data_IF_800390087727
#
_entry.id   IF_800390087727
#
_cell.length_a   1.000
_cell.length_b   1.000
_cell.length_c   1.000
_cell.angle_alpha   90.00
_cell.angle_beta   90.00
_cell.angle_gamma   90.00
#
_symmetry.space_group_name_H-M   'P 1'
#
loop_
_entity.id
_entity.type
_entity.pdbx_description
1 polymer ?
#
# COMPACT_ATOMS: atom_id res chain seq x y z
N UNK A 1 13.15 51.08 -0.66
CA UNK A 1 11.66 51.02 -1.11
C UNK A 1 11.66 49.73 -2.31
N UNK A 2 12.62 49.60 -2.85
CA UNK A 2 13.21 48.86 -4.19
C UNK A 2 13.03 47.39 -3.80
N UNK A 3 13.31 47.22 -2.42
CA UNK A 3 13.39 45.42 -1.78
C UNK A 3 12.28 44.79 -1.83
N UNK A 4 11.05 45.29 -1.40
CA UNK A 4 9.84 45.55 -1.19
C UNK A 4 9.41 44.82 -2.36
N UNK A 5 9.29 45.53 -3.29
CA UNK A 5 8.52 45.28 -4.72
C UNK A 5 9.22 43.76 -5.41
N UNK A 6 10.36 43.55 -4.64
CA UNK A 6 11.09 42.32 -5.41
C UNK A 6 10.71 41.14 -4.38
N UNK A 7 10.73 41.30 -3.02
CA UNK A 7 10.03 40.45 -2.00
C UNK A 7 8.61 40.23 -2.64
N UNK A 8 7.62 41.32 -2.82
CA UNK A 8 6.24 41.36 -2.94
C UNK A 8 5.92 40.43 -4.30
N UNK A 9 6.93 40.51 -5.57
CA UNK A 9 7.22 39.73 -6.50
C UNK A 9 6.98 38.92 -6.45
N UNK A 10 8.43 38.31 -5.72
CA UNK A 10 8.77 36.57 -5.35
C UNK A 10 7.49 35.60 -4.76
N UNK A 11 6.80 36.32 -3.50
CA UNK A 11 5.89 36.23 -2.51
C UNK A 11 4.29 35.51 -3.57
N UNK A 12 4.16 36.15 -4.43
CA UNK A 12 3.46 36.39 -5.50
C UNK A 12 3.76 35.20 -6.21
N UNK A 13 4.60 35.25 -6.97
CA UNK A 13 5.18 33.81 -7.96
C UNK A 13 5.41 32.83 -7.19
N UNK A 14 5.68 32.53 -5.56
CA UNK A 14 5.63 31.15 -5.12
C UNK A 14 3.75 31.00 -5.12
N UNK A 15 2.83 31.77 -4.50
CA UNK A 15 1.61 31.66 -4.57
C UNK A 15 1.06 31.38 -5.24
N UNK A 16 1.35 31.98 -6.60
CA UNK A 16 0.86 31.39 -7.85
C UNK A 16 1.21 29.79 -8.00
N UNK A 17 2.80 29.18 -7.65
CA UNK A 17 3.35 28.06 -8.07
C UNK A 17 2.79 27.01 -6.93
N UNK A 18 2.05 27.11 -5.73
CA UNK A 18 1.73 26.65 -4.79
C UNK A 18 -0.21 26.38 -5.17
N UNK A 19 -0.66 27.48 -5.25
CA UNK A 19 -2.01 26.98 -5.96
C UNK A 19 -1.81 26.18 -7.19
N UNK A 20 -0.80 26.49 -8.23
CA UNK A 20 -0.96 25.53 -9.27
C UNK A 20 -0.85 24.20 -9.32
N UNK A 21 0.42 23.93 -8.04
CA UNK A 21 0.45 22.45 -7.33
C UNK A 21 -0.52 22.37 -7.07
N UNK A 22 -1.39 23.13 -5.80
CA UNK A 22 -2.42 21.99 -5.52
C UNK A 22 -3.54 22.42 -6.52
N UNK A 23 -4.16 22.92 -7.15
CA UNK A 23 -4.87 22.47 -8.39
C UNK A 23 -4.70 21.61 -9.12
N UNK A 24 -3.21 21.41 -9.47
CA UNK A 24 -2.88 19.99 -10.51
C UNK A 24 -3.45 18.99 -9.59
N UNK A 25 -2.76 18.97 -8.78
CA UNK A 25 -2.54 17.83 -7.84
C UNK A 25 -4.50 17.91 -7.14
N UNK A 26 -5.39 18.54 -7.16
CA UNK A 26 -6.74 18.41 -6.61
C UNK A 26 -7.28 17.85 -8.20
N UNK A 27 -7.31 18.47 -9.30
CA UNK A 27 -7.52 17.55 -10.63
C UNK A 27 -7.37 16.10 -10.50
N UNK A 28 -5.98 16.46 -10.59
CA UNK A 28 -5.36 14.80 -10.28
C UNK A 28 -5.52 13.77 -9.59
N UNK A 29 -6.42 13.77 -8.53
CA UNK A 29 -6.82 13.17 -7.56
C UNK A 29 -8.12 13.20 -8.01
N UNK A 30 -9.16 13.96 -8.33
CA UNK A 30 -10.59 14.14 -9.04
C UNK A 30 -10.66 13.03 -9.95
N UNK A 31 -9.68 13.13 -10.79
CA UNK A 31 -9.84 12.47 -12.03
C UNK A 31 -9.76 10.56 -11.20
N UNK A 32 -9.39 10.41 -10.23
CA UNK A 32 -9.26 8.80 -9.91
C UNK A 32 -10.21 7.55 -10.63
N UNK A 33 -10.09 6.86 -10.77
CA UNK A 33 -11.18 5.48 -10.89
C UNK A 33 -11.60 5.37 -9.60
N UNK A 34 -13.02 5.46 -9.74
CA UNK A 34 -13.55 4.74 -8.07
C UNK A 34 -14.31 3.74 -8.59
N UNK A 35 -14.43 2.69 -7.69
CA UNK A 35 -15.45 1.30 -7.98
C UNK A 35 -13.94 -0.24 -8.21
N UNK A 36 -12.65 0.52 -7.82
CA UNK A 36 -11.78 -0.57 -8.46
C UNK A 36 -11.65 -2.03 -8.24
N UNK A 37 -12.03 -2.09 -6.93
CA UNK A 37 -13.11 -3.69 -6.93
C UNK A 37 -13.39 -4.08 -7.50
N UNK A 38 -15.15 -3.33 -7.97
CA UNK A 38 -15.79 -4.14 -8.45
C UNK A 38 -15.61 -4.25 -9.88
N UNK A 39 -14.68 -3.15 -10.85
CA UNK A 39 -14.37 -3.22 -11.64
C UNK A 39 -12.92 -4.78 -12.00
N UNK A 40 -12.61 -4.61 -10.99
CA UNK A 40 -11.10 -6.14 -11.35
C UNK A 40 -11.87 -7.27 -10.94
N UNK A 41 -13.02 -7.16 -9.84
CA UNK A 41 -13.73 -8.62 -9.62
C UNK A 41 -14.55 -9.05 -10.97
N UNK A 42 -15.05 -7.93 -11.62
CA UNK A 42 -15.70 -8.35 -12.99
C UNK A 42 -14.81 -8.52 -14.45
N UNK A 43 -13.52 -8.75 -14.17
CA UNK A 43 -12.55 -9.34 -14.97
C UNK A 43 -12.32 -10.14 -14.85
N UNK A 44 -12.11 -11.05 -13.59
CA UNK A 44 -12.13 -12.16 -13.31
C UNK A 44 -12.99 -13.33 -13.91
N UNK A 45 -12.30 -14.51 -14.68
CA UNK A 45 -13.23 -15.22 -15.18
C UNK A 45 -13.83 -16.47 -14.24
N UNK A 46 -15.05 -16.55 -14.47
CA UNK A 46 -15.44 -17.00 -13.29
C UNK A 46 -15.97 -18.83 -13.93
N UNK A 47 -14.85 -19.17 -14.77
CA UNK A 47 -15.03 -20.65 -14.80
C UNK A 47 -13.37 -20.90 -14.92
N UNK A 48 -12.23 -20.37 -14.25
CA UNK A 48 -11.12 -21.19 -14.22
C UNK A 48 -10.89 -22.18 -13.25
N UNK A 49 -11.02 -23.37 -14.19
CA UNK A 49 -10.37 -24.64 -13.13
C UNK A 49 -8.87 -24.94 -12.96
N UNK A 50 -7.75 -24.37 -13.91
CA UNK A 50 -6.45 -24.28 -13.72
C UNK A 50 -6.06 -23.11 -13.63
N UNK A 51 -5.46 -22.11 -12.49
CA UNK A 51 -5.24 -21.18 -12.40
C UNK A 51 -3.88 -20.93 -11.27
N UNK A 52 -3.21 -19.90 -11.95
CA UNK A 52 -2.43 -18.95 -10.96
C UNK A 52 -2.95 -17.92 -10.13
N UNK A 53 -2.71 -17.21 -9.06
CA UNK A 53 -2.80 -15.74 -8.95
C UNK A 53 -1.87 -15.64 -7.67
N UNK A 54 -1.24 -14.34 -7.80
CA UNK A 54 -0.15 -13.63 -6.81
C UNK A 54 -0.96 -13.48 -6.19
N UNK A 55 -0.31 -13.30 -4.66
CA UNK A 55 -1.00 -12.48 -3.66
C UNK A 55 0.85 -12.29 -2.52
N UNK A 56 0.44 -10.77 -2.19
CA UNK A 56 1.54 -10.07 -1.43
C UNK A 56 0.75 -9.23 -0.10
N UNK A 57 1.06 -8.46 0.51
CA UNK A 57 0.92 -6.97 1.52
C UNK A 57 1.94 -6.11 1.56
N UNK A 58 1.61 -5.76 2.45
CA UNK A 58 2.32 -4.58 3.43
C UNK A 58 3.04 -3.67 2.37
N UNK A 59 3.27 -3.30 1.21
CA UNK A 59 3.80 -2.49 0.17
C UNK A 59 4.07 -1.14 0.97
N UNK A 60 2.97 -0.47 2.05
CA UNK A 60 3.40 0.57 1.90
C UNK A 60 4.23 2.05 1.26
N UNK A 61 3.66 2.01 0.20
CA UNK A 61 3.88 2.69 -1.21
C UNK A 61 5.66 2.67 -1.77
N UNK A 62 6.10 1.54 -0.80
CA UNK A 62 7.42 1.23 -1.83
C UNK A 62 7.78 1.14 -3.02
N UNK A 63 9.26 2.31 -3.27
CA UNK A 63 9.25 2.87 -4.46
C UNK A 63 9.77 1.53 -5.32
N UNK A 64 10.87 0.55 -4.34
CA UNK A 64 11.56 -0.02 -4.95
C UNK A 64 11.26 -1.63 -5.04
N UNK A 65 10.92 -1.98 -3.84
CA UNK A 65 10.47 -3.92 -3.73
C UNK A 65 8.88 -3.71 -4.71
N UNK A 66 8.17 -3.00 -4.40
CA UNK A 66 6.57 -3.09 -4.36
C UNK A 66 6.61 -3.20 -6.27
N UNK A 67 7.65 -1.71 -7.12
CA UNK A 67 7.27 -1.61 -8.31
C UNK A 67 7.88 -2.76 -8.77
N UNK A 68 9.17 -3.55 -8.13
CA UNK A 68 9.95 -4.33 -8.52
C UNK A 68 9.04 -6.09 -8.73
N UNK A 69 8.07 -6.03 -7.88
CA UNK A 69 6.88 -7.14 -7.84
C UNK A 69 5.88 -6.70 -9.00
N UNK A 70 5.63 -6.14 -9.23
CA UNK A 70 4.92 -5.54 -10.47
C UNK A 70 5.51 -5.67 -11.73
N UNK A 71 6.89 -5.86 -12.15
CA UNK A 71 7.73 -6.03 -12.85
C UNK A 71 7.57 -7.83 -13.29
N UNK A 72 7.55 -7.92 -12.56
CA UNK A 72 8.15 -10.01 -12.35
C UNK A 72 6.54 -9.99 -12.80
N UNK A 73 5.03 -10.00 -11.63
CA UNK A 73 4.27 -10.08 -11.74
C UNK A 73 3.69 -10.26 -13.74
N UNK A 74 4.11 -9.13 -13.95
CA UNK A 74 3.09 -8.63 -15.44
C UNK A 74 4.06 -9.59 -16.64
N UNK A 75 5.36 -9.93 -15.60
CA UNK A 75 5.58 -10.97 -16.70
C UNK A 75 5.60 -12.67 -16.37
N UNK A 76 4.58 -12.86 -15.41
CA UNK A 76 3.91 -14.20 -15.76
C UNK A 76 2.90 -14.58 -16.15
N UNK A 77 2.52 -15.79 -15.53
CA UNK A 77 1.01 -16.88 -16.61
C UNK A 77 -0.17 -16.17 -15.36
N UNK A 78 0.26 -15.88 -13.71
CA UNK A 78 -0.67 -15.41 -13.07
C UNK A 78 -2.17 -14.57 -13.76
N UNK A 79 -3.41 -14.96 -13.16
CA UNK A 79 -4.81 -14.23 -14.02
C UNK A 79 -4.91 -12.87 -12.72
N UNK A 80 -4.59 -13.25 -11.68
CA UNK A 80 -4.76 -12.27 -10.91
C UNK A 80 -3.99 -11.73 -9.75
N UNK A 81 -4.35 -10.59 -8.84
CA UNK A 81 -3.21 -10.55 -7.65
C UNK A 81 -4.56 -10.53 -6.79
N UNK A 82 -3.82 -10.65 -5.71
CA UNK A 82 -4.19 -10.24 -4.20
C UNK A 82 -3.17 -9.59 -3.33
N UNK A 83 -3.49 -8.69 -2.72
CA UNK A 83 -2.93 -7.22 -1.88
C UNK A 83 -3.38 -8.01 -0.32
N UNK A 84 -2.91 -8.01 0.60
CA UNK A 84 -3.75 -8.16 2.08
C UNK A 84 -3.37 -7.07 2.81
N UNK A 85 -3.71 -5.80 1.92
CA UNK A 85 -3.91 -4.74 2.49
C UNK A 85 -2.45 -3.96 3.27
N UNK A 86 -2.32 -2.40 3.98
CA UNK A 86 -1.28 -2.08 3.86
C UNK A 86 -0.84 -1.57 2.51
N UNK A 87 -1.63 -0.97 1.80
CA UNK A 87 -1.17 -0.33 0.27
C UNK A 87 -1.04 0.58 0.82
N UNK A 88 -0.84 1.54 1.45
CA UNK A 88 -0.27 3.23 1.95
C UNK A 88 -0.05 3.13 3.09
N UNK A 89 1.12 3.80 3.41
CA UNK A 89 1.77 4.20 4.40
C UNK A 89 0.94 4.61 5.37
N UNK A 90 -0.07 5.63 5.30
CA UNK A 90 -0.80 6.19 5.91
C UNK A 90 -2.74 6.52 5.01
N UNK A 91 -3.53 7.00 5.22
CA UNK A 91 -4.74 7.07 4.55
C UNK A 91 -4.71 8.02 3.78
N UNK A 92 -4.09 8.98 3.63
CA UNK A 92 -3.72 10.73 3.08
C UNK A 92 -4.12 10.71 1.60
N UNK A 93 -4.35 11.37 1.04
CA UNK A 93 -4.67 11.83 -1.00
C UNK A 93 -3.47 11.32 -0.91
N UNK A 94 -2.66 11.65 -0.95
CA UNK A 94 -0.82 12.07 -1.54
C UNK A 94 -0.50 10.12 -1.65
N UNK A 95 -0.70 9.75 -0.84
CA UNK A 95 -0.56 7.97 -0.58
C UNK A 95 -0.73 7.81 -2.05
N UNK A 96 -2.43 7.78 -1.43
CA UNK A 96 -3.00 6.73 -2.39
C UNK A 96 -3.10 7.03 -3.53
N UNK A 97 -3.06 8.30 -4.07
CA UNK A 97 -2.90 8.81 -5.86
C UNK A 97 -1.43 8.09 -5.93
N UNK A 98 -0.33 8.46 -5.20
CA UNK A 98 1.11 7.61 -5.52
C UNK A 98 0.87 6.05 -5.36
N UNK A 99 -0.24 5.40 -4.98
CA UNK A 99 -0.33 3.82 -5.12
C UNK A 99 -1.21 3.91 -6.32
N UNK A 100 -1.90 4.38 -6.56
CA UNK A 100 -3.11 4.02 -7.60
C UNK A 100 -2.01 4.56 -9.51
N UNK A 101 -1.12 5.51 -9.18
CA UNK A 101 0.14 5.67 -10.10
C UNK A 101 1.07 4.53 -10.36
N UNK A 102 1.41 3.84 -9.15
CA UNK A 102 1.66 2.56 -9.03
C UNK A 102 1.34 1.36 -9.57
N UNK A 103 0.13 1.18 -9.42
CA UNK A 103 -0.88 -0.04 -9.52
C UNK A 103 -1.19 0.31 -11.42
N UNK A 104 -1.36 1.70 -11.75
CA UNK A 104 -1.71 1.73 -13.40
C UNK A 104 -0.51 1.33 -14.42
N UNK A 105 0.61 0.70 -13.49
CA UNK A 105 1.64 -0.03 -14.44
C UNK A 105 1.38 -1.56 -14.38
N UNK A 106 0.33 -1.87 -13.38
CA UNK A 106 0.10 -3.32 -13.22
C UNK A 106 -1.05 -3.39 -14.72
N UNK A 107 -0.40 -5.09 -15.19
CA UNK A 107 -1.48 -5.50 -16.63
C UNK A 107 -2.24 -6.71 -16.08
N UNK A 108 -2.77 -6.97 -14.41
CA UNK A 108 -3.55 -7.69 -14.40
C UNK A 108 -4.37 -7.34 -13.04
N UNK A 109 -5.62 -7.95 -13.20
CA UNK A 109 -6.32 -7.32 -12.04
C UNK A 109 -6.61 -7.57 -10.74
N UNK A 110 -6.00 -6.74 -9.64
CA UNK A 110 -5.66 -6.89 -8.36
C UNK A 110 -6.61 -6.02 -7.20
N UNK A 111 -6.77 -7.34 -6.63
CA UNK A 111 -7.90 -7.22 -5.44
C UNK A 111 -7.14 -6.74 -4.34
N UNK A 112 -7.91 -6.41 -3.54
CA UNK A 112 -7.72 -5.88 -1.97
C UNK A 112 -8.24 -5.59 -0.82
N UNK A 113 -7.46 -6.91 0.29
CA UNK A 113 -8.07 -6.63 1.63
C UNK A 113 -7.71 -4.91 2.08
N UNK A 114 -8.26 -4.38 3.03
CA UNK A 114 -8.08 -3.41 3.95
C UNK A 114 -7.44 -3.56 4.82
N UNK A 115 -6.01 -2.85 5.01
CA UNK A 115 -5.17 -2.81 6.61
C UNK A 115 -5.65 -1.55 6.99
N UNK A 116 -5.02 -1.73 8.37
CA UNK A 116 -4.83 -0.47 9.47
C UNK A 116 -3.80 1.29 8.78
N UNK A 117 -3.33 0.53 7.75
CA UNK A 117 -2.80 1.97 7.69
C UNK A 117 -4.23 3.02 6.21
N UNK A 118 -4.73 1.90 5.99
CA UNK A 118 -5.70 2.69 4.64
C UNK A 118 -6.37 3.25 6.18
N UNK A 119 -7.02 3.18 7.14
CA UNK A 119 -8.14 3.91 8.02
C UNK A 119 -7.27 5.11 8.80
N UNK A 120 -5.85 5.13 8.91
CA UNK A 120 -5.73 5.78 9.73
C UNK A 120 -5.40 7.46 8.72
N UNK A 121 -5.27 8.68 9.50
CA UNK A 121 -5.72 9.38 8.77
C UNK A 121 -6.83 10.09 8.19
N UNK A 122 -7.90 9.49 8.99
CA UNK A 122 -9.27 9.45 8.73
C UNK A 122 -9.72 8.74 6.86
N UNK A 123 -8.65 7.92 6.76
CA UNK A 123 -8.65 7.46 5.39
C UNK A 123 -9.83 6.28 4.63
N UNK A 124 -10.55 5.90 5.92
CA UNK A 124 -11.52 4.52 5.47
C UNK A 124 -12.69 5.22 4.44
N UNK A 125 -12.66 6.44 4.62
CA UNK A 125 -13.92 7.05 3.95
C UNK A 125 -12.91 6.99 2.18
N UNK A 126 -11.69 7.52 1.85
CA UNK A 126 -11.28 7.27 0.74
C UNK A 126 -10.97 6.03 0.38
N UNK A 127 -10.38 5.15 0.94
CA UNK A 127 -10.83 3.63 0.88
C UNK A 127 -12.06 3.86 0.16
N UNK A 128 -12.75 3.59 0.55
CA UNK A 128 -14.31 3.05 -0.07
C UNK A 128 -14.40 3.85 -1.64
N UNK A 129 -13.84 5.31 -1.71
CA UNK A 129 -14.40 6.23 -2.83
C UNK A 129 -13.82 5.36 -3.69
N UNK A 130 -12.52 4.99 -3.63
CA UNK A 130 -11.29 4.62 -4.16
C UNK A 130 -11.93 2.66 -4.84
N UNK A 131 -12.01 2.22 -3.50
CA UNK A 131 -12.29 0.62 -3.68
C UNK A 131 -13.83 -0.22 -3.70
N UNK A 132 -14.15 0.63 -3.29
CA UNK A 132 -16.05 0.89 -3.25
C UNK A 132 -16.40 -0.61 -1.95
N UNK A 133 -15.50 -1.66 -1.62
CA UNK A 133 -15.97 -2.37 -0.41
C UNK A 133 -15.04 -2.76 0.35
N UNK A 134 -15.26 -3.00 1.91
CA UNK A 134 -14.32 -3.39 2.58
C UNK A 134 -14.20 -5.09 2.51
N UNK A 135 -15.46 -5.46 2.66
CA UNK A 135 -15.56 -6.76 2.85
C UNK A 135 -16.28 -7.61 1.75
N UNK A 136 -16.13 -8.64 1.39
CA UNK A 136 -16.27 -9.05 -0.10
C UNK A 136 -16.20 -10.17 -0.81
N UNK A 137 -16.62 -11.14 -1.16
CA UNK A 137 -16.26 -12.30 -1.95
C UNK A 137 -16.60 -12.23 -3.38
N UNK A 138 -15.86 -12.94 -3.82
CA UNK A 138 -16.08 -13.63 -5.51
C UNK A 138 -15.77 -15.28 -5.47
N UNK A 139 -16.21 -15.86 -6.63
CA UNK A 139 -15.65 -17.13 -7.26
C UNK A 139 -15.26 -17.46 -8.43
N UNK A 140 -14.02 -18.43 -8.45
CA UNK A 140 -14.46 -18.89 -9.74
C UNK A 140 -14.07 -20.39 -9.81
N UNK A 141 -15.02 -21.21 -10.48
CA UNK A 141 -15.13 -22.23 -10.77
C UNK A 141 -15.32 -23.04 -9.45
N UNK A 142 -14.24 -23.97 -8.91
CA UNK A 142 -14.21 -24.79 -7.53
C UNK A 142 -13.85 -24.31 -6.39
N UNK A 143 -13.50 -22.72 -6.49
CA UNK A 143 -12.65 -21.75 -5.46
C UNK A 143 -13.62 -20.41 -5.47
N UNK A 144 -13.89 -20.40 -3.70
CA UNK A 144 -14.11 -19.46 -3.26
C UNK A 144 -13.15 -18.31 -2.53
N UNK A 145 -13.76 -17.05 -3.13
CA UNK A 145 -12.46 -15.96 -1.90
C UNK A 145 -13.45 -15.14 -0.93
N UNK A 146 -12.81 -15.00 0.06
CA UNK A 146 -13.59 -14.35 1.15
C UNK A 146 -13.03 -13.13 1.43
N UNK A 147 -12.93 -11.82 1.22
CA UNK A 147 -12.33 -10.71 2.01
C UNK A 147 -12.76 -10.29 3.61
N UNK A 148 -11.50 -10.26 4.21
CA UNK A 148 -12.40 -9.50 5.27
C UNK A 148 -11.99 -8.14 5.69
N UNK A 149 -12.75 -7.42 6.69
CA UNK A 149 -12.01 -6.03 7.24
C UNK A 149 -11.94 -6.01 8.33
N UNK A 150 -10.80 -6.43 8.87
CA UNK A 150 -10.25 -6.16 10.02
C UNK A 150 -9.43 -5.19 10.57
N UNK A 151 -9.17 -3.77 9.51
CA UNK A 151 -8.10 -3.14 9.37
C UNK A 151 -8.25 -2.15 10.90
N UNK A 152 -10.16 -2.57 11.83
CA UNK A 152 -9.21 -1.87 13.31
C UNK A 152 -8.53 -2.55 14.17
N UNK A 153 -7.97 -3.52 14.33
CA UNK A 153 -6.89 -4.62 14.55
C UNK A 153 -7.62 -5.55 15.90
N UNK A 154 -9.01 -4.88 15.84
CA UNK A 154 -9.57 -5.47 17.16
C UNK A 154 -10.73 -6.28 17.12
N UNK A 155 -11.30 -6.45 15.89
CA UNK A 155 -12.89 -7.35 15.69
C UNK A 155 -13.32 -7.11 14.61
N UNK A 156 -14.06 -8.01 14.27
CA UNK A 156 -15.04 -8.41 12.65
C UNK A 156 -16.20 -7.51 13.33
N UNK A 157 -16.71 -6.66 13.33
CA UNK A 157 -18.04 -6.50 13.41
C UNK A 157 -19.24 -7.25 13.17
N UNK A 158 -20.46 -7.02 14.31
CA UNK A 158 -21.27 -7.87 14.03
C UNK A 158 -22.14 -8.19 12.46
N UNK A 159 -22.25 -6.69 11.99
CA UNK A 159 -22.75 -6.82 10.58
C UNK A 159 -21.85 -7.88 9.66
N UNK A 160 -20.68 -7.47 9.58
CA UNK A 160 -19.43 -8.16 8.87
C UNK A 160 -19.37 -10.22 9.14
N UNK A 161 -20.07 -10.10 10.57
CA UNK A 161 -20.24 -11.43 11.05
C UNK A 161 -21.11 -11.90 10.57
N UNK A 162 -22.44 -11.36 10.51
CA UNK A 162 -23.34 -12.34 10.08
C UNK A 162 -23.49 -12.17 8.18
N UNK A 163 -23.01 -11.31 7.56
CA UNK A 163 -22.31 -11.31 6.46
C UNK A 163 -21.77 -12.58 6.08
N UNK A 164 -20.24 -12.79 6.72
CA UNK A 164 -19.34 -13.97 6.71
C UNK A 164 -19.86 -14.99 7.21
N UNK A 165 -21.19 -15.13 7.53
CA UNK A 165 -21.55 -16.88 8.10
C UNK A 165 -22.49 -16.98 6.68
N UNK A 166 -22.90 -16.43 5.91
CA UNK A 166 -24.00 -16.41 4.50
C UNK A 166 -22.59 -16.56 3.68
N UNK A 167 -21.77 -16.21 3.72
CA UNK A 167 -20.55 -16.07 2.76
C UNK A 167 -19.96 -17.66 2.87
N UNK A 168 -19.79 -18.11 4.45
CA UNK A 168 -19.42 -19.55 4.56
C UNK A 168 -20.36 -20.56 4.19
N UNK A 169 -21.26 -20.38 4.06
CA UNK A 169 -22.59 -21.54 3.88
C UNK A 169 -22.67 -21.46 2.30
N UNK A 170 -22.45 -20.63 1.46
CA UNK A 170 -22.83 -20.39 0.23
C UNK A 170 -21.14 -21.00 -0.11
N UNK A 171 -20.20 -20.74 0.66
CA UNK A 171 -18.74 -21.58 0.42
C UNK A 171 -18.59 -22.70 0.20
N UNK A 172 -19.79 -23.89 1.01
CA UNK A 172 -20.23 -24.92 1.46
C UNK A 172 -20.16 -25.85 0.06
N UNK A 173 -20.39 -25.00 -1.63
CA UNK A 173 -20.45 -25.92 -2.39
C UNK A 173 -19.30 -25.66 -3.33
N UNK A 174 -17.97 -24.85 -2.82
CA UNK A 174 -16.47 -25.00 -3.49
C UNK A 174 -16.21 -25.93 -2.81
N UNK A 175 -14.60 -26.76 -3.66
CA UNK A 175 -13.43 -27.27 -3.37
C UNK A 175 -12.58 -26.06 -2.49
N UNK A 176 -12.47 -25.35 -3.33
CA UNK A 176 -11.47 -24.56 -2.35
C UNK A 176 -12.21 -23.24 -1.62
N UNK A 177 -11.45 -22.91 -0.82
CA UNK A 177 -12.26 -21.93 0.28
C UNK A 177 -10.85 -21.08 0.79
N UNK A 178 -10.61 -19.95 0.43
CA UNK A 178 -10.09 -18.51 0.71
C UNK A 178 -10.19 -17.78 1.80
N UNK A 179 -9.75 -17.13 2.67
CA UNK A 179 -9.76 -16.33 3.56
C UNK A 179 -8.74 -15.21 3.35
N UNK A 180 -8.92 -13.78 3.03
CA UNK A 180 -7.87 -13.00 3.20
C UNK A 180 -8.13 -11.79 3.75
N UNK A 181 -7.57 -11.78 4.95
CA UNK A 181 -7.62 -10.30 5.75
C UNK A 181 -6.19 -9.87 5.73
N UNK A 182 -6.38 -8.64 6.91
CA UNK A 182 -4.99 -8.41 7.26
C UNK A 182 -4.28 -9.05 8.17
N UNK A 183 -4.97 -8.35 8.90
CA UNK A 183 -4.57 -9.38 10.83
C UNK A 183 -4.60 -10.38 11.05
N UNK A 184 -3.55 -11.11 11.19
CA UNK A 184 -3.82 -12.69 11.72
C UNK A 184 -4.21 -12.82 12.86
N UNK A 185 -5.21 -14.17 13.05
CA UNK A 185 -5.90 -14.58 14.02
C UNK A 185 -4.83 -14.84 15.36
N UNK A 186 -3.90 -15.10 15.09
CA UNK A 186 -2.75 -15.10 16.51
C UNK A 186 -1.64 -15.03 16.08
N UNK A 187 -0.46 -13.97 16.62
CA UNK A 187 0.70 -13.91 16.29
C UNK A 187 1.67 -15.20 16.65
N UNK A 188 2.15 -16.03 15.15
CA UNK A 188 3.22 -16.64 15.22
C UNK A 188 4.40 -16.69 16.19
N UNK A 189 4.70 -15.34 16.62
CA UNK A 189 6.27 -15.01 17.16
C UNK A 189 6.28 -14.95 18.78
N UNK A 190 4.66 -14.57 19.02
CA UNK A 190 4.55 -14.34 20.51
C UNK A 190 3.93 -15.46 21.13
N UNK A 191 4.57 -15.54 22.21
CA UNK A 191 3.60 -16.98 23.37
C UNK A 191 2.65 -16.25 24.07
N UNK A 192 2.22 -15.14 23.98
CA UNK A 192 1.44 -14.34 25.00
C UNK A 192 0.46 -13.47 23.73
N UNK A 193 -0.65 -13.88 23.49
CA UNK A 193 -1.74 -13.49 22.88
C UNK A 193 -2.56 -12.30 22.87
N UNK A 194 -2.47 -11.56 22.52
CA UNK A 194 -2.33 -11.04 21.08
C UNK A 194 -1.38 -10.85 20.24
N UNK A 195 -0.30 -9.79 20.29
CA UNK A 195 1.00 -9.92 19.87
C UNK A 195 0.47 -9.03 19.13
N UNK A 196 0.90 -8.65 17.67
CA UNK A 196 0.54 -8.44 16.58
C UNK A 196 -0.28 -9.14 15.90
N UNK A 197 -1.30 -9.32 16.52
CA UNK A 197 -2.81 -10.13 15.73
C UNK A 197 -4.06 -9.17 15.84
N UNK A 198 -5.16 -10.09 16.21
CA UNK A 198 -6.51 -9.82 15.84
C UNK A 198 -6.31 -9.26 17.86
N UNK A 199 -6.69 -8.33 18.16
CA UNK A 199 -6.67 -8.08 19.43
C UNK A 199 -7.80 -8.37 20.54
N UNK A 200 -9.41 -8.52 20.10
CA UNK A 200 -9.80 -9.09 20.59
C UNK A 200 -9.53 -11.08 20.58
N UNK A 201 -8.59 -11.46 21.77
CA UNK A 201 -8.68 -12.90 21.27
C UNK A 201 -9.67 -14.02 21.25
N UNK A 202 -10.95 -13.46 21.99
CA UNK A 202 -12.24 -14.81 22.22
C UNK A 202 -12.54 -14.82 20.70
N UNK A 203 -12.85 -13.68 20.23
CA UNK A 203 -12.79 -13.43 18.43
C UNK A 203 -12.22 -14.46 17.47
N UNK A 204 -10.73 -13.98 17.97
CA UNK A 204 -10.17 -15.06 16.92
C UNK A 204 -10.12 -15.83 17.58
N UNK A 205 -10.52 -16.82 18.51
CA UNK A 205 -10.68 -18.20 18.72
C UNK A 205 -11.97 -18.51 17.80
N UNK A 206 -13.01 -17.67 18.23
CA UNK A 206 -14.11 -18.28 17.28
C UNK A 206 -14.05 -17.89 15.69
N UNK A 207 -13.31 -17.24 15.10
CA UNK A 207 -13.12 -17.51 13.78
C UNK A 207 -12.52 -18.52 13.63
N UNK A 208 -11.12 -18.45 13.75
CA UNK A 208 -10.44 -19.92 13.78
C UNK A 208 -11.23 -21.36 13.83
N UNK A 209 -11.75 -21.59 15.18
CA UNK A 209 -12.85 -22.73 15.36
C UNK A 209 -14.24 -22.64 13.91
N UNK A 210 -14.84 -21.53 13.49
CA UNK A 210 -15.34 -21.18 12.84
C UNK A 210 -14.49 -22.25 11.46
N UNK A 211 -13.49 -21.22 11.08
CA UNK A 211 -12.66 -21.49 10.14
C UNK A 211 -12.46 -23.21 9.63
N UNK A 212 -12.26 -23.32 10.88
CA UNK A 212 -11.97 -25.20 11.00
C UNK A 212 -13.51 -25.68 10.34
N UNK A 213 -14.34 -25.50 10.99
CA UNK A 213 -15.87 -26.46 10.60
C UNK A 213 -16.57 -26.04 9.30
N UNK A 214 -15.47 -24.91 8.81
CA UNK A 214 -15.94 -24.84 7.41
C UNK A 214 -14.89 -25.03 6.28
N UNK A 215 -14.00 -25.76 6.69
CA UNK A 215 -12.69 -26.96 6.33
C UNK A 215 -12.00 -25.64 5.06
N UNK A 216 -11.66 -24.26 5.53
CA UNK A 216 -11.30 -23.47 5.27
C UNK A 216 -9.78 -24.04 4.57
N UNK A 217 -9.68 -23.59 3.32
CA UNK A 217 -8.11 -24.49 2.69
C UNK A 217 -7.01 -23.49 2.98
N UNK A 218 -7.42 -22.32 3.15
CA UNK A 218 -6.25 -21.41 3.48
C UNK A 218 -6.63 -20.08 3.82
N UNK A 219 -5.89 -19.60 5.00
CA UNK A 219 -6.19 -18.33 5.64
C UNK A 219 -4.73 -17.61 5.06
N UNK A 220 -5.12 -16.45 4.31
CA UNK A 220 -4.27 -15.59 3.82
C UNK A 220 -3.66 -13.57 4.72
N UNK A 221 -3.09 -13.67 5.41
CA UNK A 221 -2.80 -12.37 6.64
C UNK A 221 -1.71 -11.60 5.48
N UNK A 222 -1.51 -10.42 6.66
CA UNK A 222 -0.21 -9.89 6.35
C UNK A 222 0.21 -8.92 8.05
N UNK A 223 -0.21 -7.76 7.78
CA UNK A 223 0.84 -6.86 8.92
C UNK A 223 1.75 -7.06 10.03
N UNK A 224 2.56 -8.15 9.74
CA UNK A 224 3.24 -8.55 10.85
C UNK A 224 4.77 -8.12 10.32
N UNK A 225 4.44 -7.86 8.38
CA UNK A 225 6.08 -7.87 7.74
C UNK A 225 7.03 -8.69 8.21
N UNK A 226 6.34 -10.14 7.86
CA UNK A 226 7.19 -11.11 7.20
C UNK A 226 6.73 -12.34 6.68
N UNK A 227 7.10 -13.07 6.66
CA UNK A 227 6.54 -14.68 6.29
C UNK A 227 6.64 -15.42 7.32
N UNK A 228 5.42 -15.45 7.36
CA UNK A 228 5.19 -17.29 8.23
C UNK A 228 3.82 -17.84 7.44
N UNK A 229 4.21 -19.72 7.79
CA UNK A 229 3.60 -20.32 7.63
C UNK A 229 3.02 -21.08 8.82
N UNK A 230 1.90 -21.95 8.92
CA UNK A 230 1.82 -23.01 9.99
C UNK A 230 0.21 -23.24 10.18
N UNK A 231 -0.33 -23.72 10.81
CA UNK A 231 -1.92 -23.88 11.08
C UNK A 231 -2.70 -23.65 12.47
N UNK A 232 -3.60 -22.99 12.66
CA UNK A 232 -4.52 -22.29 13.38
C UNK A 232 -5.48 -23.44 13.82
N UNK A 233 -5.55 -24.54 14.33
CA UNK A 233 -6.35 -25.24 14.55
C UNK A 233 -6.34 -26.62 13.17
N UNK A 234 -6.74 -26.48 12.75
CA UNK A 234 -6.86 -27.77 11.66
C UNK A 234 -6.53 -26.66 9.95
N UNK A 235 -7.12 -25.58 10.03
CA UNK A 235 -6.64 -24.45 9.10
C UNK A 235 -5.61 -23.82 8.91
N UNK A 236 -4.91 -24.14 7.84
CA UNK A 236 -3.73 -23.84 7.07
C UNK A 236 -3.50 -22.08 7.22
N UNK A 237 -2.50 -21.69 7.65
CA UNK A 237 -2.20 -20.10 7.48
C UNK A 237 -1.22 -19.45 6.52
N UNK A 238 -0.84 -18.45 5.79
CA UNK A 238 0.34 -17.81 5.55
C UNK A 238 0.30 -16.40 5.78
N UNK A 239 1.01 -15.66 6.69
CA UNK A 239 1.37 -14.44 6.61
C UNK A 239 2.28 -14.06 5.51
N UNK A 240 1.97 -12.95 4.61
CA UNK A 240 2.66 -12.27 3.29
C UNK A 240 3.20 -11.09 3.51
N UNK A 241 3.76 -10.36 4.43
CA UNK A 241 3.79 -8.81 4.75
C UNK A 241 5.31 -8.76 4.16
N UNK A 242 5.45 -9.19 2.97
CA UNK A 242 6.82 -8.96 2.35
C UNK A 242 6.53 -8.22 1.43
N UNK A 243 5.55 -7.28 0.42
CA UNK A 243 5.21 -6.70 -0.72
C UNK A 243 6.65 -4.67 -0.59
N UNK A 244 6.96 -4.56 0.53
CA UNK A 244 8.18 -3.51 0.36
C UNK A 244 8.28 -2.60 1.71
N UNK A 245 7.27 -2.84 2.85
CA UNK A 245 7.48 -2.13 3.79
C UNK A 245 8.43 -2.61 4.61
N UNK A 246 9.31 -1.87 5.61
CA UNK A 246 10.03 -2.54 6.75
C UNK A 246 9.97 -3.71 7.13
N UNK A 247 10.50 -4.22 7.37
CA UNK A 247 10.85 -6.03 7.86
C UNK A 247 10.69 -5.94 9.66
N UNK A 248 10.07 -6.46 10.55
CA UNK A 248 10.07 -6.29 11.32
C UNK A 248 11.27 -6.98 12.44
N UNK A 249 12.18 -7.90 11.41
CA UNK A 249 13.23 -8.22 12.00
C UNK A 249 14.07 -9.30 11.32
N UNK A 250 14.99 -9.56 12.15
CA UNK A 250 16.77 -10.45 11.08
C UNK A 250 16.42 -11.62 11.35
N UNK A 251 15.45 -12.39 11.34
CA UNK A 251 15.86 -14.04 11.33
C UNK A 251 15.67 -14.16 9.75
N UNK A 252 16.73 -14.70 9.11
CA UNK A 252 16.37 -15.30 7.60
C UNK A 252 15.23 -15.78 7.02
N UNK A 253 14.61 -16.77 8.10
CA UNK A 253 13.63 -17.93 7.72
C UNK A 253 12.18 -16.88 7.05
N UNK A 254 12.32 -15.70 7.85
CA UNK A 254 11.06 -15.09 8.58
C UNK A 254 10.86 -13.88 7.43
N UNK A 255 12.30 -12.86 7.95
CA UNK A 255 12.05 -11.21 7.59
C UNK A 255 13.27 -11.32 5.76
N UNK A 256 11.91 -11.49 4.72
CA UNK A 256 12.88 -10.90 3.51
C UNK A 256 11.56 -10.12 2.83
N UNK A 257 11.69 -9.53 1.67
CA UNK A 257 10.70 -9.51 0.74
C UNK A 257 10.59 -10.73 0.10
N UNK A 258 9.17 -10.62 -0.30
CA UNK A 258 8.47 -11.94 -0.97
C UNK A 258 7.40 -11.50 -1.19
N UNK A 259 6.88 -12.10 -2.53
CA UNK A 259 5.37 -12.30 -2.60
C UNK A 259 5.15 -14.14 -3.02
N UNK A 260 3.59 -14.17 -2.94
CA UNK A 260 3.39 -16.03 -3.62
C UNK A 260 2.61 -16.08 -4.62
N UNK A 261 3.44 -17.14 -5.54
CA UNK A 261 2.23 -18.00 -6.68
C UNK A 261 1.49 -19.17 -5.73
N UNK A 262 0.00 -19.10 -6.17
CA UNK A 262 -0.74 -19.70 -5.62
C UNK A 262 -1.52 -20.32 -6.83
N UNK A 263 -0.58 -21.14 -7.03
CA UNK A 263 -0.89 -22.63 -8.38
C UNK A 263 -2.57 -23.31 -7.93
N UNK A 264 -3.48 -23.23 -8.50
CA UNK A 264 -5.13 -23.85 -7.81
C UNK A 264 -5.11 -24.92 -9.36
N UNK A 265 -5.36 -26.09 -8.89
CA UNK A 265 -5.67 -27.16 -9.80
C UNK A 265 -6.73 -28.04 -9.62
N UNK A 266 -7.49 -28.61 -10.16
CA UNK A 266 -8.40 -29.70 -9.74
C UNK A 266 -7.87 -30.96 -8.57
N UNK A 267 -6.05 -30.69 -9.17
CA UNK A 267 -5.81 -32.20 -8.30
C UNK A 267 -5.07 -31.46 -6.76
N UNK A 268 -4.91 -30.22 -7.01
CA UNK A 268 -4.28 -29.96 -5.57
C UNK A 268 -4.13 -27.99 -5.92
N UNK A 269 -3.69 -27.73 -4.84
CA UNK A 269 -2.87 -26.23 -4.43
C UNK A 269 -1.46 -26.61 -4.55
N UNK A 270 -0.65 -25.58 -5.06
CA UNK A 270 0.80 -25.49 -4.68
C UNK A 270 1.25 -24.11 -4.69
N UNK A 271 1.88 -23.54 -3.59
CA UNK A 271 2.27 -22.13 -3.07
C UNK A 271 3.48 -22.01 -3.42
N UNK A 272 4.20 -21.50 -4.51
CA UNK A 272 5.45 -21.02 -4.97
C UNK A 272 5.60 -19.45 -4.20
N UNK A 273 7.33 -19.76 -3.01
CA UNK A 273 7.22 -18.82 -2.45
C UNK A 273 8.53 -17.85 -3.37
N UNK A 274 8.14 -16.96 -3.86
CA UNK A 274 9.18 -15.87 -4.81
C UNK A 274 10.34 -14.79 -3.75
N UNK A 275 11.12 -14.79 -3.33
CA UNK A 275 12.22 -14.09 -2.85
C UNK A 275 12.55 -13.23 -3.64
N UNK A 276 12.56 -11.61 -2.72
CA UNK A 276 13.53 -10.64 -3.41
C UNK A 276 14.48 -10.29 -2.78
N UNK A 277 15.56 -9.53 -3.49
CA UNK A 277 17.03 -9.19 -2.60
C UNK A 277 15.86 -8.44 -1.64
N UNK A 278 16.47 -8.28 -0.22
CA UNK A 278 16.58 -7.80 0.98
C UNK A 278 17.67 -7.44 1.28
N UNK A 279 17.27 -5.97 2.40
CA UNK A 279 18.82 -5.62 3.46
C UNK A 279 19.63 -6.73 3.59
N UNK A 280 20.92 -6.92 4.81
CA UNK A 280 21.23 -7.89 5.46
C UNK A 280 20.40 -7.70 6.34
N UNK A 281 20.80 -9.13 6.88
CA UNK A 281 19.86 -9.48 8.58
C UNK A 281 20.66 -9.39 9.35
N UNK A 282 21.38 -7.88 9.60
CA UNK A 282 21.70 -7.50 11.03
C UNK A 282 21.01 -5.74 11.02
N UNK A 283 20.66 -5.67 12.52
CA UNK A 283 20.22 -4.48 13.36
C UNK A 283 20.59 -3.34 12.55
N UNK A 284 21.53 -2.59 11.96
CA UNK A 284 22.12 -1.73 11.57
C UNK A 284 21.78 -1.41 10.17
N UNK A 285 21.65 -2.49 9.43
CA UNK A 285 21.23 -2.91 7.94
C UNK A 285 19.46 -2.42 7.97
N UNK A 286 19.01 -3.35 8.77
CA UNK A 286 17.46 -3.29 8.38
C UNK A 286 17.35 -1.53 9.52
N UNK A 287 17.30 -0.93 10.26
CA UNK A 287 17.03 0.39 10.68
C UNK A 287 17.83 1.79 9.47
N UNK A 288 18.57 1.29 8.56
CA UNK A 288 19.12 2.22 8.01
C UNK A 288 18.63 2.36 6.73
N UNK A 289 18.10 0.81 5.98
CA UNK A 289 17.02 0.53 4.93
C UNK A 289 15.52 0.99 5.56
N UNK A 290 15.19 0.87 6.56
CA UNK A 290 13.94 1.50 6.50
C UNK A 290 13.76 2.91 6.73
N UNK A 291 14.81 3.37 7.73
CA UNK A 291 14.76 4.95 7.40
C UNK A 291 15.08 5.21 5.76
N UNK A 292 15.81 4.84 5.23
CA UNK A 292 16.13 5.31 3.52
C UNK A 292 14.54 4.90 2.87
N UNK A 293 13.91 3.70 2.89
CA UNK A 293 12.54 3.64 2.06
C UNK A 293 11.55 4.83 2.60
N UNK A 294 11.69 5.14 3.73
CA UNK A 294 10.75 6.22 4.21
C UNK A 294 11.41 7.42 3.54
N UNK A 295 12.19 7.99 3.62
CA UNK A 295 12.98 8.79 3.16
C UNK A 295 12.63 9.33 1.48
N UNK A 296 13.18 7.92 0.82
CA UNK A 296 12.37 7.98 -0.53
C UNK A 296 11.83 8.60 -0.80
N UNK A 297 10.80 7.57 -0.58
CA UNK A 297 9.51 7.62 -0.45
C UNK A 297 8.68 9.65 0.03
N UNK A 298 9.19 9.59 1.02
CA UNK A 298 8.59 10.96 1.09
C UNK A 298 9.77 12.15 0.19
N UNK A 299 10.59 11.95 -0.51
CA UNK A 299 11.20 13.04 -1.06
C UNK A 299 10.10 12.38 -2.40
N UNK A 300 10.02 11.22 -2.82
CA UNK A 300 9.59 10.85 -4.24
C UNK A 300 8.07 11.60 -4.08
N UNK A 301 7.31 11.25 -3.22
CA UNK A 301 5.88 12.15 -3.30
C UNK A 301 5.69 13.50 -3.22
N UNK A 302 6.75 14.41 -2.60
CA UNK A 302 6.67 15.53 -2.44
C UNK A 302 7.59 16.53 -2.83
N UNK A 303 8.41 15.88 -4.32
CA UNK A 303 9.35 16.56 -4.35
C UNK A 303 9.10 18.03 -5.30
N UNK A 304 8.13 17.93 -5.51
CA UNK A 304 7.93 19.37 -6.26
C UNK A 304 7.66 20.19 -5.15
N UNK A 305 7.34 20.09 -4.12
CA UNK A 305 7.32 20.74 -2.74
C UNK A 305 8.37 21.22 -2.38
N UNK A 306 9.16 20.20 -1.99
CA UNK A 306 10.60 20.13 -1.94
C UNK A 306 11.20 21.35 -2.66
N UNK A 307 11.50 21.07 -3.82
CA UNK A 307 12.04 21.85 -4.85
C UNK A 307 11.78 23.37 -4.77
N UNK A 308 10.51 23.50 -4.61
CA UNK A 308 9.63 24.77 -4.22
C UNK A 308 10.51 25.54 -3.55
N UNK A 309 10.26 24.62 -1.90
CA UNK A 309 10.78 25.46 -0.62
C UNK A 309 12.47 25.94 -0.77
N UNK A 310 12.97 24.79 -1.66
CA UNK A 310 14.75 25.21 -1.34
C UNK A 310 14.31 26.19 -2.46
N UNK A 311 13.84 26.42 -3.41
CA UNK A 311 13.91 27.40 -4.71
C UNK A 311 13.50 28.93 -3.42
N UNK A 312 13.14 28.65 -2.67
CA UNK A 312 12.30 29.88 -1.75
C UNK A 312 13.38 30.58 -0.81
N UNK A 313 14.00 29.14 -0.10
CA UNK A 313 15.26 29.34 0.58
C UNK A 313 16.54 30.28 0.14
N UNK A 314 16.70 29.38 -1.20
CA UNK A 314 17.86 30.09 -2.13
C UNK A 314 17.53 31.26 -2.35
N UNK A 315 16.42 31.83 -2.72
CA UNK A 315 16.06 33.05 -3.58
C UNK A 315 16.11 34.09 -1.79
N UNK A 316 15.86 33.66 -0.20
CA UNK A 316 15.86 34.41 0.86
C UNK A 316 17.19 34.27 0.99
N UNK A 317 18.43 33.34 0.58
CA UNK A 317 19.51 33.61 0.57
C UNK A 317 19.87 34.54 -0.15
N UNK A 318 20.12 34.70 -1.33
CA UNK A 318 20.29 35.32 -2.10
C UNK A 318 19.73 36.68 -1.83
N UNK A 319 18.90 37.45 -0.98
CA UNK A 319 18.05 38.49 -0.65
C UNK A 319 18.97 39.22 0.68
N UNK A 320 18.91 37.59 1.59
CA UNK A 320 19.96 38.47 3.09
C UNK A 320 21.67 38.71 2.54
N UNK A 321 22.13 37.89 1.57
CA UNK A 321 23.46 38.22 1.47
C UNK A 321 24.25 38.88 0.25
N UNK A 322 23.15 39.08 -0.49
CA UNK A 322 23.06 40.51 -1.24
C UNK A 322 23.58 41.65 -0.65
N UNK A 323 24.99 41.46 0.12
CA UNK A 323 25.67 42.62 0.60
C UNK A 323 26.22 43.53 -0.63
N UNK A 324 25.86 43.04 -1.91
CA UNK A 324 26.31 44.01 -2.95
C UNK A 324 25.56 43.82 -3.92
N UNK A 325 24.78 44.92 -3.56
CA UNK A 325 23.41 45.45 -4.03
C UNK A 325 24.06 47.02 -4.61
N UNK A 326 25.27 47.26 -4.22
CA UNK A 326 26.10 48.52 -4.93
C UNK A 326 26.17 48.22 -6.05
N UNK A 327 26.32 48.32 -7.10
CA UNK A 327 25.77 49.67 -7.88
C UNK A 327 24.58 49.95 -9.26
N UNK A 328 23.28 50.08 -8.99
CA UNK A 328 22.48 50.27 -9.49
C UNK A 328 23.15 51.58 -10.43
N UNK A 329 23.87 52.46 -10.20
CA UNK A 329 25.12 53.14 -11.00
C UNK A 329 25.60 52.91 -12.10
N UNK A 330 26.20 51.50 -12.37
CA UNK A 330 26.87 50.99 -13.14
C UNK A 330 25.70 50.39 -14.33
N UNK A 331 24.95 50.23 -14.28
CA UNK A 331 23.88 49.68 -14.69
C UNK A 331 22.57 50.66 -15.53
N UNK A 332 22.45 52.23 -14.98
CA UNK A 332 22.13 53.56 -16.11
C UNK A 332 23.00 53.80 -16.59
N UNK A 333 24.64 53.97 -16.46
CA UNK A 333 24.97 54.78 -17.00
C UNK A 333 25.26 53.41 -18.52
N UNK A 334 25.20 52.48 -18.93
CA UNK A 334 24.77 52.14 -20.19
C UNK A 334 23.40 52.32 -20.73
N UNK A 335 22.58 53.06 -20.31
CA UNK A 335 20.82 53.56 -20.87
C UNK A 335 21.20 55.31 -20.63
N UNK A 336 22.19 56.02 -20.64
CA UNK A 336 23.06 57.54 -21.00
C UNK A 336 23.28 57.56 -22.22
N UNK A 337 22.83 57.58 -23.18
CA UNK A 337 22.82 57.94 -24.43
C UNK A 337 23.76 59.46 -24.43
N UNK A 338 24.53 59.61 -24.45
CA UNK A 338 25.33 60.71 -24.41
C UNK A 338 24.11 61.62 -25.77
N UNK A 339 23.47 62.55 -25.45
CA UNK A 339 22.76 63.95 -26.16
C UNK A 339 24.02 64.84 -26.71
N UNK A 340 24.63 64.83 -27.85
CA UNK A 340 25.36 66.04 -28.14
C UNK A 340 24.51 67.04 -28.77
#
# INVERSE_FOLDING_TARGET
MKWKKYLTISIICMSIIAITIKIYTHYYFFNLKDNITFDNVAKIDTNMSNFTFDILGDNKNSITTFNKIIKLINNDNSKFVINGGDIVFDGSEAKYTFFLKQISKLKKPMLYSIGNHEIADNGRGRYYKIFDKFYYSFHTKNSYFIFLDDANENYIDKWQMKWLHKELEKSKNYKYKFIVMHVPLFDPRSKIQPGHSLKNVTQAKYLNKLFDNYNITMIFASHIHAYYEGKWGNTPYIITGGAGAELAGTDKAHYFYHYLKVHVSEKGINYELVKLHSPDYNIFDRVFWSLWIYLYAFISINAWSIIVVLGLIYILIIFIFSKKFKTFKEFTSLFHWKKK
#
